data_IF_574704164134
#
_entry.id   IF_574704164134
#
_cell.length_a   1.000
_cell.length_b   1.000
_cell.length_c   1.000
_cell.angle_alpha   90.00
_cell.angle_beta   90.00
_cell.angle_gamma   90.00
#
_symmetry.space_group_name_H-M   'P 1'
#
loop_
_entity.id
_entity.type
_entity.pdbx_description
1 polymer ?
#
# COMPACT_ATOMS: atom_id res chain seq x y z
N UNK A 1 38.45 36.13 9.99
CA UNK A 1 37.78 36.58 10.52
C UNK A 1 37.16 35.69 11.46
N UNK A 2 36.64 35.94 12.71
CA UNK A 2 36.72 35.16 13.97
C UNK A 2 35.62 33.92 14.33
N UNK A 3 36.27 33.14 14.78
CA UNK A 3 35.47 31.94 15.54
C UNK A 3 34.31 31.86 16.57
N UNK A 4 33.14 31.40 16.25
CA UNK A 4 32.83 30.76 17.66
C UNK A 4 32.10 29.63 17.57
N UNK A 5 32.82 28.81 18.50
CA UNK A 5 32.00 27.49 19.25
C UNK A 5 31.20 28.18 20.44
N UNK A 6 30.10 27.89 20.70
CA UNK A 6 29.41 27.68 21.77
C UNK A 6 29.02 26.02 22.06
N UNK A 7 29.76 25.16 22.88
CA UNK A 7 29.19 24.29 23.85
C UNK A 7 27.60 24.59 24.90
N UNK A 8 27.28 24.14 25.17
CA UNK A 8 26.35 23.87 26.47
C UNK A 8 26.16 22.74 27.44
N UNK A 9 26.78 22.45 28.16
CA UNK A 9 26.61 21.20 28.82
C UNK A 9 25.91 21.71 30.31
N UNK A 10 25.21 21.08 30.76
CA UNK A 10 24.92 21.30 31.61
C UNK A 10 24.17 19.81 32.73
N UNK A 11 24.61 20.69 34.57
CA UNK A 11 25.66 19.59 34.91
C UNK A 11 23.99 18.76 35.65
N UNK A 12 24.62 17.46 36.38
CA UNK A 12 24.04 16.86 37.58
C UNK A 12 24.40 16.88 38.65
N UNK A 13 23.76 16.93 39.41
CA UNK A 13 23.99 16.33 40.80
C UNK A 13 23.04 15.22 41.60
N UNK A 14 22.92 14.80 42.78
CA UNK A 14 24.43 13.94 43.10
C UNK A 14 23.05 12.69 43.68
N UNK A 15 23.87 11.84 44.53
CA UNK A 15 23.63 9.95 44.95
C UNK A 15 23.12 10.53 46.77
N UNK A 16 22.29 9.28 46.45
CA UNK A 16 21.92 8.58 47.89
C UNK A 16 21.76 9.12 49.22
N UNK A 17 20.44 9.05 49.99
CA UNK A 17 20.73 8.36 50.90
C UNK A 17 20.23 6.67 51.48
N UNK A 18 20.53 5.94 52.17
CA UNK A 18 20.10 4.74 52.50
C UNK A 18 19.05 4.47 53.93
N UNK A 19 18.43 3.86 54.17
CA UNK A 19 17.36 3.53 55.16
C UNK A 19 16.42 2.71 55.34
N UNK A 20 16.99 1.61 55.91
CA UNK A 20 15.82 0.46 56.39
C UNK A 20 14.64 0.68 57.51
N UNK A 21 13.41 0.13 57.44
CA UNK A 21 12.30 -0.17 58.62
C UNK A 21 12.13 -1.39 58.20
N UNK A 22 11.77 -2.15 58.97
CA UNK A 22 10.77 -3.57 58.96
C UNK A 22 9.46 -2.96 59.86
N UNK A 23 8.20 -3.81 59.81
CA UNK A 23 7.42 -3.99 60.61
C UNK A 23 6.38 -2.82 60.78
N UNK A 24 5.17 -3.40 60.39
CA UNK A 24 4.34 -3.05 61.80
C UNK A 24 2.79 -3.79 61.29
N UNK A 25 2.25 -4.86 61.76
CA UNK A 25 1.11 -5.60 61.47
C UNK A 25 -0.31 -4.52 62.09
N UNK A 26 -1.31 -3.97 61.18
CA UNK A 26 -1.77 -3.23 61.69
C UNK A 26 -3.09 -3.51 61.69
N UNK A 27 -3.97 -4.24 62.65
CA UNK A 27 -5.39 -5.03 62.83
C UNK A 27 -6.58 -4.17 62.01
N UNK A 28 -6.82 -4.94 61.19
CA UNK A 28 -8.58 -4.41 60.44
C UNK A 28 -9.04 -4.43 61.60
N UNK A 29 -9.29 -2.81 62.08
CA UNK A 29 -10.58 -3.15 63.56
C UNK A 29 -11.35 -2.50 62.58
N UNK A 30 -12.52 -3.50 62.64
CA UNK A 30 -13.73 -3.72 62.33
C UNK A 30 -14.50 -2.51 63.42
N UNK A 31 -15.00 -1.05 63.22
CA UNK A 31 -15.90 -0.12 64.31
C UNK A 31 -16.80 0.34 63.12
N UNK A 32 -17.87 -0.39 63.81
CA UNK A 32 -19.04 -0.13 63.10
C UNK A 32 -19.22 1.76 63.44
N UNK A 33 -19.41 2.73 62.74
CA UNK A 33 -19.94 3.79 62.35
C UNK A 33 -20.50 4.62 61.30
N UNK A 34 -22.27 4.61 61.73
CA UNK A 34 -23.11 5.38 61.37
C UNK A 34 -22.88 6.83 61.07
N UNK A 35 -22.23 7.00 59.84
CA UNK A 35 -22.09 8.47 59.39
C UNK A 35 -22.82 8.47 58.03
N UNK A 36 -23.90 8.98 57.90
CA UNK A 36 -24.77 9.68 56.91
C UNK A 36 -24.35 10.53 56.06
N UNK A 37 -23.07 10.94 56.07
CA UNK A 37 -22.03 11.88 55.30
C UNK A 37 -21.17 11.87 54.47
N UNK A 38 -21.11 10.22 54.16
CA UNK A 38 -19.66 10.45 53.03
C UNK A 38 -20.21 9.74 51.80
N UNK A 39 -21.43 9.41 51.94
CA UNK A 39 -21.54 8.83 50.31
C UNK A 39 -20.98 9.68 48.95
N UNK A 40 -20.94 10.39 49.08
CA UNK A 40 -19.99 11.93 48.26
C UNK A 40 -19.10 11.44 47.98
N UNK A 41 -18.53 11.62 48.93
CA UNK A 41 -16.80 11.80 48.81
C UNK A 41 -16.23 10.01 48.50
N UNK A 42 -16.76 9.19 48.84
CA UNK A 42 -16.75 7.71 48.09
C UNK A 42 -16.94 7.62 46.37
N UNK A 43 -17.91 8.33 46.32
CA UNK A 43 -18.54 8.07 44.93
C UNK A 43 -17.00 9.35 43.70
N UNK A 44 -17.03 10.32 44.70
CA UNK A 44 -16.19 10.96 43.92
C UNK A 44 -14.63 10.26 43.73
N UNK A 45 -14.22 9.38 45.22
CA UNK A 45 -12.70 8.46 44.71
C UNK A 45 -13.48 7.45 44.12
N UNK A 46 -14.09 7.08 43.46
CA UNK A 46 -14.21 5.63 42.95
C UNK A 46 -14.41 6.25 41.41
N UNK A 47 -14.98 7.73 40.97
CA UNK A 47 -15.04 8.03 39.77
C UNK A 47 -13.22 8.62 39.42
N UNK A 48 -12.59 8.86 40.57
CA UNK A 48 -11.14 9.82 40.40
C UNK A 48 -10.60 7.81 39.41
N UNK A 49 -10.86 6.63 40.37
CA UNK A 49 -9.74 5.67 39.87
C UNK A 49 -10.18 5.04 38.30
N UNK A 50 -11.81 4.89 38.42
CA UNK A 50 -12.44 4.64 37.22
C UNK A 50 -11.63 5.04 35.64
N UNK A 51 -11.49 6.68 36.31
CA UNK A 51 -11.23 7.45 35.00
C UNK A 51 -8.96 7.19 34.54
N UNK A 52 -8.30 6.98 35.71
CA UNK A 52 -7.30 6.80 36.00
C UNK A 52 -6.87 5.43 35.53
N UNK A 53 -7.91 4.46 35.48
CA UNK A 53 -7.77 3.19 35.28
C UNK A 53 -8.18 2.77 33.73
N UNK A 54 -8.97 3.25 33.14
CA UNK A 54 -8.64 3.27 31.37
C UNK A 54 -7.96 4.74 31.33
N UNK A 55 -7.15 5.30 31.69
CA UNK A 55 -6.23 6.37 30.94
C UNK A 55 -4.92 5.34 30.80
N UNK A 56 -4.58 4.53 32.40
CA UNK A 56 -3.69 3.60 31.95
C UNK A 56 -4.02 2.19 31.03
N UNK A 57 -5.20 1.88 30.86
CA UNK A 57 -5.57 0.48 29.93
C UNK A 57 -4.92 1.06 28.62
N UNK A 58 -6.00 2.21 27.97
CA UNK A 58 -5.51 3.14 26.85
C UNK A 58 -4.27 3.17 26.16
N UNK A 59 -3.06 3.58 27.37
CA UNK A 59 -2.00 3.54 27.33
C UNK A 59 -1.03 2.28 26.96
N UNK A 60 -1.33 1.30 27.76
CA UNK A 60 -0.71 -0.26 27.81
C UNK A 60 -1.22 -0.67 26.10
N UNK A 61 -2.86 -0.16 25.70
CA UNK A 61 -3.58 -0.44 24.27
C UNK A 61 -2.45 -0.36 23.49
N UNK A 62 -2.17 1.13 23.37
CA UNK A 62 -1.32 1.80 22.71
C UNK A 62 0.12 1.46 22.81
N UNK A 63 0.60 0.65 24.04
CA UNK A 63 1.96 0.48 23.72
C UNK A 63 2.11 -1.07 23.45
N UNK A 64 1.34 -1.63 22.91
CA UNK A 64 0.79 -3.37 22.34
C UNK A 64 1.16 -3.31 21.40
N UNK A 65 0.07 -2.06 20.63
CA UNK A 65 -0.20 -2.30 19.19
C UNK A 65 0.95 -1.47 18.64
N UNK A 66 2.18 -0.44 19.41
CA UNK A 66 3.48 -0.07 19.07
C UNK A 66 4.74 -1.19 18.83
N UNK A 67 4.26 -1.93 19.71
CA UNK A 67 5.45 -3.51 19.86
C UNK A 67 5.10 -4.04 18.86
N UNK A 68 4.36 -4.42 18.21
CA UNK A 68 3.78 -4.97 16.77
C UNK A 68 4.10 -4.37 15.27
N UNK A 69 4.21 -3.06 15.73
CA UNK A 69 4.72 -2.70 14.84
C UNK A 69 6.56 -2.21 14.71
N UNK A 70 6.96 -2.66 15.34
CA UNK A 70 8.36 -2.82 15.53
C UNK A 70 8.71 -4.07 15.03
N UNK A 71 8.14 -5.32 15.33
CA UNK A 71 8.62 -6.38 14.18
C UNK A 71 8.76 -5.89 12.88
N UNK A 72 8.19 -5.13 12.23
CA UNK A 72 8.70 -4.71 11.28
C UNK A 72 10.05 -4.29 10.77
N UNK A 73 10.88 -4.22 11.51
CA UNK A 73 12.07 -3.87 10.98
C UNK A 73 13.28 -4.99 10.95
N UNK A 74 12.67 -6.18 11.36
CA UNK A 74 13.23 -7.54 11.74
C UNK A 74 12.69 -8.13 10.71
N UNK A 75 11.13 -8.01 10.46
CA UNK A 75 10.71 -9.04 9.00
C UNK A 75 10.96 -8.00 7.27
N UNK A 76 11.26 -7.07 7.79
CA UNK A 76 11.80 -6.18 6.56
C UNK A 76 13.28 -6.60 6.24
N UNK A 77 14.19 -7.09 7.33
CA UNK A 77 15.45 -7.40 6.89
C UNK A 77 15.70 -8.68 6.61
N UNK A 78 14.61 -9.72 7.21
CA UNK A 78 14.60 -10.95 7.05
C UNK A 78 13.58 -11.06 5.55
N UNK A 79 12.86 -10.25 5.00
CA UNK A 79 12.17 -10.28 3.52
C UNK A 79 13.43 -10.08 2.77
N UNK A 80 14.17 -9.13 2.79
CA UNK A 80 15.09 -9.10 1.97
C UNK A 80 15.97 -9.49 1.69
N UNK A 81 16.68 -10.79 3.18
CA UNK A 81 17.48 -11.72 2.76
C UNK A 81 17.02 -13.09 2.14
N UNK A 82 15.44 -13.36 2.26
CA UNK A 82 14.48 -14.78 2.27
C UNK A 82 14.81 -13.89 0.30
N UNK A 83 14.65 -12.51 -0.17
CA UNK A 83 14.18 -12.24 -1.21
C UNK A 83 15.65 -12.83 -1.92
N UNK A 84 17.06 -12.38 -1.43
CA UNK A 84 17.99 -12.62 -2.28
C UNK A 84 18.04 -14.07 -2.62
N UNK A 85 17.76 -14.96 -1.23
CA UNK A 85 17.69 -16.55 -1.19
C UNK A 85 16.64 -17.23 -2.05
N UNK A 86 15.92 -16.68 -2.15
CA UNK A 86 14.56 -17.25 -3.43
C UNK A 86 14.88 -17.16 -4.84
N UNK A 87 15.51 -15.90 -5.43
CA UNK A 87 15.50 -15.37 -6.23
C UNK A 87 16.65 -16.61 -6.91
N UNK A 88 17.74 -17.64 -5.68
CA UNK A 88 18.66 -18.47 -6.46
C UNK A 88 18.01 -19.87 -6.39
N UNK A 89 17.32 -19.83 -5.18
CA UNK A 89 16.60 -21.73 -5.68
C UNK A 89 15.32 -21.15 -5.50
N UNK A 90 14.72 -21.25 -6.99
CA UNK A 90 13.38 -21.82 -6.66
C UNK A 90 12.25 -23.24 -6.19
N UNK A 91 11.94 -22.99 -4.97
CA UNK A 91 10.92 -23.75 -4.62
C UNK A 91 9.55 -22.87 -3.78
N UNK A 92 8.51 -22.95 -3.69
CA UNK A 92 7.42 -22.45 -3.20
C UNK A 92 7.25 -23.03 -1.61
N UNK A 93 7.20 -21.74 -0.79
CA UNK A 93 6.66 -22.17 0.67
C UNK A 93 5.62 -21.25 1.09
N UNK A 94 4.46 -21.36 1.66
CA UNK A 94 3.38 -21.32 1.39
C UNK A 94 2.96 -20.28 2.56
N UNK A 95 2.85 -18.92 1.88
CA UNK A 95 2.07 -17.96 3.02
C UNK A 95 0.70 -17.02 2.24
N UNK A 96 -0.49 -16.72 2.97
CA UNK A 96 -1.42 -16.06 2.45
C UNK A 96 -1.95 -15.61 1.46
N UNK A 97 -2.67 -16.38 0.40
CA UNK A 97 -2.77 -15.41 -0.96
C UNK A 97 -3.95 -14.75 -0.45
N UNK A 98 -3.77 -13.34 -1.43
CA UNK A 98 -4.61 -12.86 -1.75
C UNK A 98 -3.79 -11.13 -2.68
N UNK A 99 -3.28 -12.17 -3.77
CA UNK A 99 -2.99 -11.49 -5.00
C UNK A 99 -2.83 -12.28 -5.78
N UNK A 100 -3.23 -11.73 -7.29
CA UNK A 100 -2.49 -12.90 -8.46
C UNK A 100 -0.86 -12.49 -8.28
N UNK A 101 -0.21 -13.81 -8.67
CA UNK A 101 1.51 -13.78 -8.46
C UNK A 101 1.74 -12.79 -9.34
N UNK A 102 2.10 -11.12 -9.54
CA UNK A 102 2.06 -10.26 -10.31
C UNK A 102 3.39 -10.68 -11.51
N UNK A 103 4.41 -11.69 -10.89
CA UNK A 103 5.60 -13.03 -11.68
C UNK A 103 4.80 -13.54 -13.13
N UNK A 104 3.37 -14.21 -12.39
CA UNK A 104 3.19 -15.14 -13.76
C UNK A 104 2.31 -13.98 -14.62
N UNK A 105 1.73 -12.83 -14.15
CA UNK A 105 0.76 -11.80 -14.88
C UNK A 105 1.42 -10.94 -15.22
N UNK A 106 2.31 -10.70 -15.03
CA UNK A 106 3.66 -9.73 -16.11
C UNK A 106 4.25 -11.17 -17.36
N UNK A 107 4.18 -12.58 -16.97
CA UNK A 107 5.05 -13.08 -17.96
C UNK A 107 4.32 -13.58 -18.77
N UNK A 108 2.84 -13.66 -18.56
CA UNK A 108 1.51 -13.71 -19.74
C UNK A 108 1.49 -13.14 -20.19
N UNK A 109 1.54 -11.75 -19.91
CA UNK A 109 1.56 -10.64 -20.65
C UNK A 109 2.67 -10.17 -21.42
N UNK A 110 4.42 -10.57 -21.18
CA UNK A 110 5.09 -10.60 -22.19
C UNK A 110 5.02 -11.24 -23.27
N UNK A 111 3.84 -12.36 -23.00
CA UNK A 111 3.82 -13.64 -24.15
C UNK A 111 2.73 -13.11 -25.12
N UNK A 112 2.31 -12.93 -24.57
CA UNK A 112 0.31 -12.52 -24.83
C UNK A 112 -0.44 -10.74 -25.33
N UNK A 113 -1.06 -10.99 -26.05
CA UNK A 113 -1.76 -9.89 -25.88
C UNK A 113 -3.15 -9.89 -25.75
N UNK A 114 -3.53 -8.74 -24.40
CA UNK A 114 -4.23 -8.29 -23.33
C UNK A 114 -4.89 -7.37 -23.66
N UNK A 115 -6.34 -6.90 -24.20
CA UNK A 115 -6.71 -6.01 -24.63
C UNK A 115 -5.80 -5.29 -25.71
N UNK A 116 -5.78 -5.66 -26.81
CA UNK A 116 -4.46 -5.38 -27.91
C UNK A 116 -3.26 -4.77 -28.14
N UNK A 117 -2.88 -5.23 -26.31
CA UNK A 117 -1.47 -5.08 -25.69
C UNK A 117 -0.80 -5.99 -25.52
N UNK A 118 0.47 -5.63 -25.19
CA UNK A 118 1.89 -6.65 -25.30
C UNK A 118 2.38 -6.03 -24.01
N UNK A 119 3.02 -6.36 -22.95
CA UNK A 119 4.22 -6.31 -22.26
C UNK A 119 5.58 -5.93 -22.58
N UNK A 120 5.98 -5.16 -23.38
CA UNK A 120 7.67 -5.48 -23.84
C UNK A 120 8.60 -5.48 -22.90
N UNK A 121 8.32 -5.92 -21.66
CA UNK A 121 9.23 -5.82 -20.39
C UNK A 121 10.98 -6.82 -20.65
N UNK A 122 10.62 -7.48 -22.06
CA UNK A 122 12.33 -7.99 -22.30
C UNK A 122 12.74 -8.81 -21.25
N UNK A 123 14.31 -8.72 -20.74
CA UNK A 123 14.67 -9.55 -19.33
C UNK A 123 14.04 -8.85 -17.86
N UNK A 124 13.47 -7.80 -17.99
CA UNK A 124 13.56 -6.86 -16.81
C UNK A 124 12.03 -7.16 -16.10
N UNK A 125 11.15 -8.24 -16.89
CA UNK A 125 9.90 -8.40 -15.93
C UNK A 125 9.92 -8.88 -14.57
N UNK A 126 10.66 -9.99 -14.28
CA UNK A 126 10.83 -9.87 -12.89
C UNK A 126 11.12 -8.82 -12.16
N UNK A 127 12.15 -7.85 -12.46
CA UNK A 127 12.50 -6.68 -11.68
C UNK A 127 11.43 -6.17 -11.61
N UNK A 128 10.19 -5.82 -12.92
CA UNK A 128 9.45 -5.03 -12.92
C UNK A 128 8.28 -4.97 -11.77
N UNK A 129 8.28 -6.58 -12.12
CA UNK A 129 7.05 -7.27 -10.53
C UNK A 129 7.76 -6.77 -9.54
N UNK A 130 8.57 -7.12 -9.08
CA UNK A 130 8.83 -6.91 -8.00
C UNK A 130 8.89 -5.52 -7.10
N UNK A 131 9.49 -4.21 -8.31
CA UNK A 131 9.12 -2.78 -7.91
C UNK A 131 7.69 -2.55 -8.17
N UNK A 132 6.48 -3.31 -8.62
CA UNK A 132 5.13 -2.72 -8.47
C UNK A 132 4.49 -3.95 -7.18
N UNK A 133 5.10 -4.77 -6.83
CA UNK A 133 4.71 -4.79 -5.61
C UNK A 133 5.08 -3.96 -4.33
N UNK A 134 6.62 -3.92 -4.50
CA UNK A 134 7.03 -3.10 -3.52
C UNK A 134 6.47 -1.76 -3.49
N UNK A 135 5.86 -0.88 -4.98
CA UNK A 135 5.16 0.23 -4.75
C UNK A 135 4.12 0.65 -4.19
N UNK A 136 2.91 -0.57 -4.85
CA UNK A 136 1.60 -0.90 -4.45
C UNK A 136 1.71 -1.00 -3.27
N UNK A 137 2.69 -2.01 -2.77
CA UNK A 137 2.53 -1.73 -1.10
C UNK A 137 2.81 -0.76 0.02
N UNK A 138 3.78 0.01 -0.29
CA UNK A 138 4.24 0.95 -0.20
C UNK A 138 2.71 2.47 -0.27
N UNK A 139 2.37 2.58 -1.25
CA UNK A 139 1.31 3.32 -1.45
C UNK A 139 0.05 3.09 -1.24
N UNK A 140 -0.16 1.79 -0.79
CA UNK A 140 -1.91 1.42 -0.27
C UNK A 140 -2.48 1.09 -1.68
N UNK A 141 -1.66 0.34 -2.77
CA UNK A 141 -2.84 0.64 -3.94
C UNK A 141 -2.96 -0.99 -3.60
N UNK A 142 -4.26 -1.49 -3.92
CA UNK A 142 -4.97 -2.84 -3.47
C UNK A 142 -4.07 -4.38 -4.42
N UNK A 143 -3.23 -3.52 -5.26
CA UNK A 143 -3.06 -4.68 -6.19
C UNK A 143 -2.25 -4.19 -7.28
N UNK A 144 -1.25 -5.22 -7.04
CA UNK A 144 0.07 -4.64 -7.93
C UNK A 144 -0.35 -4.79 -9.49
N UNK A 145 -1.50 -5.71 -9.77
CA UNK A 145 -1.84 -6.24 -11.07
C UNK A 145 -1.93 -4.78 -11.49
N UNK A 146 -2.92 -3.78 -10.78
CA UNK A 146 -3.34 -2.73 -10.99
C UNK A 146 -2.33 -1.69 -11.84
N UNK A 147 -0.83 -1.72 -11.15
CA UNK A 147 0.07 -0.74 -11.50
C UNK A 147 0.72 -2.02 -13.17
N UNK A 148 0.47 -3.12 -13.08
CA UNK A 148 0.67 -3.86 -14.49
C UNK A 148 0.42 -2.94 -15.52
N UNK A 149 -1.44 -3.12 -15.42
CA UNK A 149 -1.86 -2.45 -16.21
C UNK A 149 -2.22 -1.55 -16.66
N UNK A 150 -1.94 -0.50 -15.72
CA UNK A 150 -1.46 1.11 -16.28
C UNK A 150 -0.21 1.36 -16.86
N UNK A 151 1.00 0.59 -16.56
CA UNK A 151 1.93 0.54 -17.10
C UNK A 151 1.81 0.07 -18.70
N UNK A 152 1.00 -1.11 -18.57
CA UNK A 152 0.79 -1.51 -20.40
C UNK A 152 -0.19 -0.76 -21.15
N UNK A 153 -0.76 0.22 -20.38
CA UNK A 153 -1.99 1.24 -20.96
C UNK A 153 -0.82 2.17 -21.44
N UNK A 154 -0.17 2.69 -20.61
CA UNK A 154 1.00 3.99 -21.03
C UNK A 154 2.23 3.47 -22.17
N UNK A 155 2.97 2.43 -22.20
CA UNK A 155 4.03 2.10 -22.60
C UNK A 155 4.11 0.57 -22.77
N UNK A 156 3.14 -0.06 -23.26
CA UNK A 156 3.28 -1.13 -23.64
C UNK A 156 4.58 -1.98 -22.90
N UNK A 157 4.94 -1.43 -21.48
CA UNK A 157 6.33 -2.02 -20.63
C UNK A 157 7.41 -1.18 -21.40
N UNK A 158 7.64 -0.50 -22.75
CA UNK A 158 8.62 -0.33 -22.78
C UNK A 158 9.82 0.70 -22.19
N UNK A 159 10.64 0.40 -21.51
CA UNK A 159 11.06 1.35 -21.02
C UNK A 159 11.56 3.09 -21.18
N UNK A 160 11.85 2.91 -23.20
CA UNK A 160 12.70 4.08 -23.39
C UNK A 160 11.08 4.89 -24.09
N UNK A 161 10.20 4.49 -23.74
CA UNK A 161 8.58 5.08 -24.27
C UNK A 161 8.85 6.46 -24.14
N UNK A 162 8.55 7.43 -25.13
CA UNK A 162 8.66 8.85 -24.86
C UNK A 162 7.50 9.46 -25.87
N UNK A 163 6.41 9.84 -24.95
CA UNK A 163 5.53 10.68 -25.83
C UNK A 163 5.27 12.48 -25.32
N UNK A 164 5.26 13.42 -26.22
CA UNK A 164 5.41 14.49 -25.57
C UNK A 164 6.31 15.20 -24.79
N UNK A 165 5.64 14.83 -23.50
CA UNK A 165 6.07 15.29 -22.27
C UNK A 165 5.88 14.34 -21.10
N UNK A 166 5.52 13.13 -21.26
CA UNK A 166 5.40 11.93 -21.12
C UNK A 166 6.88 11.34 -21.34
N UNK A 167 7.61 10.49 -19.87
CA UNK A 167 8.81 9.15 -20.05
C UNK A 167 8.41 8.19 -19.56
N UNK A 168 9.41 7.08 -19.98
CA UNK A 168 9.30 5.74 -19.67
C UNK A 168 8.09 4.53 -19.11
N UNK A 169 8.05 3.91 -18.36
CA UNK A 169 7.24 2.70 -18.01
C UNK A 169 6.01 3.34 -18.03
N UNK A 170 5.74 4.43 -17.22
CA UNK A 170 4.57 4.50 -16.39
C UNK A 170 4.27 6.15 -17.08
N UNK A 171 4.86 6.32 -18.63
CA UNK A 171 4.57 8.14 -18.67
C UNK A 171 4.48 9.29 -18.05
N UNK A 172 5.60 9.01 -16.91
CA UNK A 172 5.79 10.37 -15.75
C UNK A 172 6.11 11.50 -16.87
N UNK A 173 4.75 12.57 -16.70
CA UNK A 173 4.75 13.75 -17.30
C UNK A 173 5.74 14.17 -16.53
N UNK A 174 6.66 15.34 -17.30
CA UNK A 174 7.86 15.82 -17.14
C UNK A 174 7.05 17.57 -16.04
N UNK A 175 5.87 17.81 -16.11
CA UNK A 175 5.27 18.92 -14.81
C UNK A 175 5.78 18.31 -13.71
N UNK A 176 5.75 16.79 -13.18
CA UNK A 176 6.26 16.40 -11.73
C UNK A 176 8.00 16.16 -11.53
N UNK A 177 8.86 17.36 -12.34
CA UNK A 177 9.89 17.35 -12.09
C UNK A 177 9.81 18.32 -10.92
N UNK A 178 10.85 18.13 -9.86
CA UNK A 178 11.25 18.96 -8.76
C UNK A 178 9.86 18.54 -7.66
N UNK A 179 9.30 17.55 -8.37
CA UNK A 179 8.49 16.48 -6.82
C UNK A 179 9.06 15.32 -7.11
N UNK A 180 8.58 14.83 -5.98
CA UNK A 180 8.79 12.69 -5.49
C UNK A 180 10.42 12.49 -5.95
N UNK A 181 11.12 13.25 -5.35
CA UNK A 181 12.81 13.16 -5.34
C UNK A 181 13.19 13.47 -6.72
N UNK A 182 12.58 13.98 -7.76
CA UNK A 182 13.00 14.22 -9.28
C UNK A 182 13.90 15.82 -9.46
N UNK A 183 15.08 15.71 -10.03
CA UNK A 183 15.52 17.51 -10.19
C UNK A 183 14.57 17.93 -10.95
N UNK A 184 14.45 19.33 -10.57
CA UNK A 184 13.78 20.24 -11.16
C UNK A 184 14.36 20.56 -12.67
N UNK A 185 15.11 20.18 -13.02
CA UNK A 185 15.70 20.29 -14.64
C UNK A 185 15.34 19.15 -14.91
N UNK A 186 14.32 19.73 -16.58
CA UNK A 186 13.96 18.63 -17.28
C UNK A 186 14.29 17.99 -18.05
N UNK A 187 15.13 17.82 -18.11
CA UNK A 187 16.96 17.31 -19.11
C UNK A 187 16.99 16.31 -17.98
N UNK A 188 17.63 16.35 -17.34
CA UNK A 188 18.11 15.53 -15.81
C UNK A 188 17.35 14.77 -15.71
N UNK A 189 15.90 15.40 -15.30
CA UNK A 189 14.87 14.53 -14.66
C UNK A 189 14.17 14.00 -15.66
N UNK A 190 14.40 13.58 -17.15
CA UNK A 190 14.01 13.05 -18.23
C UNK A 190 14.88 11.76 -18.05
N UNK A 191 16.38 12.20 -18.04
CA UNK A 191 17.63 11.52 -18.52
C UNK A 191 17.69 10.29 -16.82
N UNK A 192 17.07 11.23 -15.78
CA UNK A 192 16.78 10.04 -14.70
C UNK A 192 15.65 8.75 -14.59
N UNK A 193 14.98 9.18 -15.20
CA UNK A 193 13.14 8.79 -15.32
C UNK A 193 13.67 7.22 -16.62
N UNK A 194 14.52 7.80 -17.15
CA UNK A 194 14.66 6.24 -18.69
C UNK A 194 16.10 5.30 -17.95
N UNK A 195 16.86 6.13 -17.10
CA UNK A 195 17.87 5.34 -16.81
C UNK A 195 17.38 4.18 -15.68
N UNK A 196 16.42 4.96 -14.56
CA UNK A 196 15.97 4.43 -13.61
C UNK A 196 14.48 4.29 -13.76
N UNK A 197 14.39 2.50 -14.23
CA UNK A 197 13.11 2.18 -14.55
C UNK A 197 12.59 1.70 -13.07
N UNK A 198 12.95 1.40 -11.77
CA UNK A 198 12.56 1.39 -11.06
C UNK A 198 11.95 2.82 -10.14
N UNK A 199 12.76 3.62 -10.31
CA UNK A 199 12.41 5.15 -9.77
C UNK A 199 10.85 5.36 -10.85
N UNK A 200 10.84 5.24 -11.89
CA UNK A 200 9.87 5.40 -13.10
C UNK A 200 8.70 4.67 -12.64
N UNK A 201 8.78 3.44 -11.88
CA UNK A 201 7.41 2.58 -11.34
C UNK A 201 7.13 3.03 -9.97
N UNK A 202 8.24 3.46 -8.94
CA UNK A 202 7.80 3.93 -7.86
C UNK A 202 6.89 5.78 -8.21
N UNK A 203 7.18 6.71 -8.42
CA UNK A 203 6.88 7.48 -9.21
C UNK A 203 5.71 7.69 -9.90
N UNK A 204 5.29 6.47 -10.52
CA UNK A 204 4.17 6.38 -11.20
C UNK A 204 3.06 5.52 -9.76
N UNK A 205 3.37 5.53 -9.04
CA UNK A 205 2.48 4.58 -8.48
C UNK A 205 2.27 6.21 -7.03
N UNK A 206 3.18 6.67 -6.81
CA UNK A 206 2.92 7.95 -5.92
C UNK A 206 2.13 8.63 -6.46
N UNK A 207 2.08 8.96 -8.09
CA UNK A 207 1.04 9.75 -8.56
C UNK A 207 -0.32 9.35 -8.64
N UNK A 208 -0.14 7.90 -8.80
CA UNK A 208 -1.61 7.40 -9.11
C UNK A 208 -2.62 7.15 -7.16
N UNK A 209 -1.22 7.32 -6.33
CA UNK A 209 -1.65 7.56 -5.03
C UNK A 209 -2.51 9.34 -4.66
N UNK A 210 -1.47 9.68 -5.51
CA UNK A 210 -1.98 11.32 -5.10
C UNK A 210 -3.71 11.67 -6.02
N UNK A 211 -3.82 10.78 -6.98
CA UNK A 211 -5.01 11.23 -7.57
C UNK A 211 -6.17 10.30 -6.79
N UNK A 212 -6.11 9.10 -6.05
CA UNK A 212 -6.54 8.52 -5.57
C UNK A 212 -7.09 9.41 -4.37
N UNK A 213 -6.27 10.31 -3.67
CA UNK A 213 -6.61 11.23 -2.38
C UNK A 213 -7.39 11.85 -2.74
N UNK A 214 -6.77 12.63 -4.01
CA UNK A 214 -7.87 13.97 -4.34
C UNK A 214 -9.09 13.77 -4.85
N UNK A 215 -9.47 12.37 -5.56
CA UNK A 215 -10.54 12.25 -6.55
C UNK A 215 -11.59 10.83 -6.25
N UNK A 216 -11.29 10.44 -4.97
CA UNK A 216 -11.74 9.18 -4.49
C UNK A 216 -13.08 8.94 -4.19
N UNK A 217 -13.69 10.71 -4.02
CA UNK A 217 -14.82 11.20 -3.65
C UNK A 217 -15.76 11.03 -4.52
N UNK A 218 -14.98 10.75 -5.89
CA UNK A 218 -15.86 11.14 -7.26
C UNK A 218 -15.57 12.31 -8.02
N UNK A 219 -15.14 12.19 -9.19
CA UNK A 219 -15.38 13.29 -10.57
C UNK A 219 -15.85 13.25 -11.87
N UNK A 220 -16.99 14.01 -12.12
CA UNK A 220 -17.14 13.72 -13.91
C UNK A 220 -16.28 14.18 -14.18
N UNK A 221 -16.12 13.19 -15.33
CA UNK A 221 -15.61 13.45 -16.98
C UNK A 221 -16.74 13.18 -17.90
N UNK A 222 -16.49 14.64 -18.25
CA UNK A 222 -17.66 14.84 -19.09
C UNK A 222 -17.23 14.07 -20.27
N UNK A 223 -15.93 13.48 -21.24
CA UNK A 223 -15.06 12.79 -22.45
C UNK A 223 -15.50 13.80 -23.07
N UNK A 224 -14.59 13.03 -24.16
CA UNK A 224 -14.38 14.02 -25.37
C UNK A 224 -15.27 13.53 -26.89
N UNK A 225 -16.26 12.71 -26.12
CA UNK A 225 -17.43 12.83 -27.16
C UNK A 225 -18.85 12.70 -26.37
N UNK A 226 -18.64 13.84 -24.90
CA UNK A 226 -19.99 13.98 -24.01
C UNK A 226 -20.16 12.40 -23.51
N UNK A 227 -19.89 12.05 -22.90
CA UNK A 227 -20.03 10.59 -21.94
C UNK A 227 -21.05 11.09 -21.13
N UNK A 228 -19.87 12.24 -20.35
CA UNK A 228 -20.94 12.57 -18.36
C UNK A 228 -20.58 11.11 -18.01
N UNK A 229 -19.46 10.68 -17.71
CA UNK A 229 -19.62 9.34 -16.54
C UNK A 229 -18.73 10.11 -15.22
N UNK A 230 -19.47 9.35 -13.73
CA UNK A 230 -18.49 9.14 -12.52
C UNK A 230 -18.01 8.38 -12.15
N UNK A 231 -16.82 8.78 -12.39
CA UNK A 231 -15.45 7.75 -11.87
C UNK A 231 -15.52 8.13 -10.12
N UNK A 232 -15.10 6.72 -9.37
CA UNK A 232 -15.21 7.27 -8.34
C UNK A 232 -13.74 6.12 -7.82
N UNK A 233 -13.47 6.40 -6.15
CA UNK A 233 -12.45 5.76 -6.19
C UNK A 233 -10.73 5.26 -6.83
N UNK A 234 -10.57 3.88 -6.98
CA UNK A 234 -9.20 3.56 -7.84
C UNK A 234 -9.75 3.91 -9.41
N UNK A 235 -10.79 4.09 -9.97
CA UNK A 235 -11.49 4.48 -11.35
C UNK A 235 -11.06 5.96 -11.52
N UNK A 236 -11.48 6.82 -10.25
CA UNK A 236 -11.38 8.11 -10.82
C UNK A 236 -10.12 8.01 -10.03
N UNK A 237 -8.91 7.90 -9.02
CA UNK A 237 -7.36 7.53 -9.89
C UNK A 237 -6.98 7.50 -10.86
N UNK A 238 -7.78 6.09 -11.46
CA UNK A 238 -6.81 6.07 -13.07
C UNK A 238 -7.17 7.39 -13.79
N UNK A 239 -8.43 7.62 -13.94
CA UNK A 239 -9.00 9.11 -14.48
C UNK A 239 -8.00 10.05 -14.57
N UNK A 240 -7.39 10.17 -13.25
CA UNK A 240 -6.69 11.51 -13.01
C UNK A 240 -5.12 11.13 -13.12
N UNK A 241 -4.62 9.99 -13.35
CA UNK A 241 -3.34 9.27 -13.60
C UNK A 241 -3.36 9.89 -15.27
N UNK A 242 -4.74 9.84 -16.19
CA UNK A 242 -4.61 10.06 -17.30
C UNK A 242 -4.56 11.97 -17.35
N UNK A 243 -5.37 12.24 -17.13
CA UNK A 243 -5.90 14.11 -16.44
C UNK A 243 -7.62 13.50 -17.07
N UNK A 244 -8.09 14.81 -16.54
CA UNK A 244 -9.35 15.14 -16.69
C UNK A 244 -10.17 15.70 -17.77
N UNK A 245 -8.69 16.17 -18.92
CA UNK A 245 -8.71 17.02 -20.09
C UNK A 245 -8.85 16.26 -21.03
N UNK A 246 -9.11 16.84 -22.19
CA UNK A 246 -9.46 16.23 -23.43
C UNK A 246 -7.33 16.16 -24.53
N UNK A 247 -7.34 15.54 -24.64
CA UNK A 247 -5.85 15.85 -25.94
C UNK A 247 -6.34 15.97 -27.01
N UNK A 248 -5.65 16.69 -27.74
CA UNK A 248 -6.07 17.46 -29.36
C UNK A 248 -4.71 16.95 -30.27
N UNK A 249 -5.87 16.08 -31.26
CA UNK A 249 -4.63 15.48 -32.41
C UNK A 249 -4.15 16.81 -32.74
N UNK A 250 -3.30 16.53 -33.95
CA UNK A 250 -2.24 17.24 -35.12
C UNK A 250 -2.91 18.61 -35.73
N UNK A 251 -4.57 17.75 -35.84
CA UNK A 251 -5.68 19.13 -36.38
C UNK A 251 -6.74 19.40 -35.52
N UNK A 252 -6.41 19.44 -34.05
CA UNK A 252 -6.50 20.31 -33.36
C UNK A 252 -8.36 19.20 -32.81
N UNK A 253 -8.82 18.19 -33.32
CA UNK A 253 -9.71 17.25 -33.04
C UNK A 253 -9.55 16.63 -31.34
N UNK A 254 -10.58 16.64 -31.10
CA UNK A 254 -10.41 15.62 -29.60
C UNK A 254 -9.74 14.58 -29.84
N UNK A 255 -9.05 13.96 -28.86
CA UNK A 255 -8.79 12.89 -29.34
C UNK A 255 -9.60 11.93 -28.12
N UNK A 256 -10.36 11.33 -28.96
CA UNK A 256 -11.81 10.36 -28.05
C UNK A 256 -10.92 9.02 -27.70
N UNK A 257 -9.93 8.74 -28.05
CA UNK A 257 -9.38 7.24 -27.28
C UNK A 257 -9.09 7.39 -26.17
N UNK A 258 -9.66 8.76 -25.49
CA UNK A 258 -9.41 8.96 -24.02
C UNK A 258 -10.37 8.73 -22.80
N UNK A 259 -11.43 8.52 -24.04
CA UNK A 259 -12.61 8.44 -23.09
C UNK A 259 -12.80 7.27 -22.50
N UNK A 260 -12.34 5.56 -23.17
CA UNK A 260 -12.25 4.42 -23.15
C UNK A 260 -11.46 3.78 -22.08
N UNK A 261 -9.93 5.34 -21.90
CA UNK A 261 -8.88 5.09 -20.72
C UNK A 261 -9.36 4.02 -19.81
N UNK A 262 -10.28 4.53 -18.69
CA UNK A 262 -10.46 3.65 -17.44
C UNK A 262 -10.67 2.12 -17.85
N UNK A 263 -11.71 2.12 -18.97
CA UNK A 263 -12.29 0.96 -19.17
C UNK A 263 -11.57 0.21 -19.86
N UNK A 264 -10.68 0.26 -20.44
CA UNK A 264 -9.54 -0.43 -21.01
C UNK A 264 -7.94 -0.94 -20.60
N UNK A 265 -7.71 -0.11 -18.75
CA UNK A 265 -6.93 -0.21 -17.82
C UNK A 265 -7.95 -1.30 -17.16
N UNK A 266 -9.40 -1.26 -16.68
CA UNK A 266 -10.00 -2.14 -15.79
C UNK A 266 -10.30 -3.82 -16.94
N UNK A 267 -10.48 -3.67 -17.93
CA UNK A 267 -10.68 -4.55 -18.28
C UNK A 267 -9.58 -5.63 -18.80
N UNK A 268 -7.84 -4.65 -19.11
CA UNK A 268 -6.81 -5.09 -18.68
C UNK A 268 -6.22 -6.12 -17.10
N UNK A 269 -6.91 -4.82 -16.28
CA UNK A 269 -6.27 -5.75 -14.58
C UNK A 269 -7.20 -6.54 -14.63
N UNK A 270 -8.43 -6.57 -15.35
CA UNK A 270 -9.64 -8.32 -14.66
C UNK A 270 -8.97 -9.21 -15.29
N UNK A 271 -8.13 -9.08 -16.43
CA UNK A 271 -8.03 -10.32 -17.50
C UNK A 271 -7.19 -10.41 -16.85
N UNK A 272 -5.83 -9.63 -15.94
CA UNK A 272 -4.54 -10.09 -15.55
C UNK A 272 -4.53 -10.87 -14.24
N UNK A 273 -5.41 -10.53 -13.56
CA UNK A 273 -5.85 -11.19 -12.49
C UNK A 273 -6.39 -12.58 -12.26
N UNK A 274 -7.06 -13.17 -13.19
CA UNK A 274 -7.76 -14.20 -13.84
C UNK A 274 -6.54 -15.31 -13.85
N UNK A 275 -5.53 -14.86 -14.80
CA UNK A 275 -4.12 -15.06 -14.82
C UNK A 275 -3.22 -15.51 -13.54
N UNK A 276 -3.21 -14.86 -12.85
CA UNK A 276 -2.22 -14.98 -11.59
C UNK A 276 -3.01 -15.91 -10.60
N UNK A 277 -4.25 -16.18 -10.27
CA UNK A 277 -5.02 -16.89 -9.91
C UNK A 277 -6.32 -17.00 -10.00
N UNK A 278 -7.15 -17.44 -10.66
CA UNK A 278 -8.48 -17.70 -10.19
C UNK A 278 -8.50 -19.43 -10.75
N UNK A 279 -8.28 -20.18 -9.78
CA UNK A 279 -9.11 -21.35 -10.09
C UNK A 279 -10.91 -20.52 -9.07
N UNK A 280 -11.55 -20.47 -9.85
CA UNK A 280 -12.71 -20.23 -9.77
C UNK A 280 -13.25 -20.90 -8.31
N UNK A 281 -13.64 -20.64 -7.03
CA UNK A 281 -13.59 -21.75 -6.01
C UNK A 281 -15.16 -21.82 -6.31
N UNK A 282 -15.35 -22.49 -7.56
CA UNK A 282 -16.63 -23.60 -7.67
C UNK A 282 -17.44 -23.82 -6.14
N UNK A 283 -18.03 -22.92 -5.73
CA UNK A 283 -18.38 -23.07 -4.55
C UNK A 283 -19.73 -23.41 -4.79
N UNK A 284 -19.85 -25.33 -5.35
CA UNK A 284 -20.82 -26.20 -5.14
C UNK A 284 -21.24 -25.83 -3.60
N UNK A 285 -22.75 -25.30 -3.48
CA UNK A 285 -23.03 -25.39 -2.58
C UNK A 285 -23.37 -26.57 -2.60
N UNK A 286 -22.60 -27.35 -1.70
CA UNK A 286 -23.13 -28.50 -0.99
C UNK A 286 -23.60 -28.44 0.30
N UNK A 287 -25.38 -28.36 0.54
CA UNK A 287 -25.67 -27.80 1.82
C UNK A 287 -25.79 -29.25 2.58
N UNK A 288 -24.49 -29.76 3.25
CA UNK A 288 -24.08 -30.56 4.48
C UNK A 288 -24.98 -30.52 5.34
N UNK A 289 -26.16 -31.14 5.95
CA UNK A 289 -26.71 -30.70 6.49
C UNK A 289 -26.79 -31.73 8.01
N UNK A 290 -25.81 -32.84 7.85
CA UNK A 290 -25.56 -33.73 8.40
C UNK A 290 -24.38 -34.09 9.63
N UNK A 291 -23.30 -32.76 8.97
CA UNK A 291 -21.96 -34.08 9.84
C UNK A 291 -21.27 -33.24 10.95
N UNK A 292 -21.60 -33.36 11.89
CA UNK A 292 -21.27 -33.10 13.66
C UNK A 292 -20.18 -33.28 13.99
N UNK A 293 -18.92 -33.58 12.87
CA UNK A 293 -17.45 -33.73 13.16
C UNK A 293 -16.65 -33.41 11.71
N UNK A 294 -15.67 -32.97 12.23
CA UNK A 294 -14.29 -32.40 11.57
C UNK A 294 -13.75 -33.03 10.71
N UNK A 295 -14.20 -32.74 8.95
CA UNK A 295 -13.20 -33.56 7.92
C UNK A 295 -11.95 -32.59 7.48
N UNK A 296 -11.07 -33.14 7.76
CA UNK A 296 -10.05 -32.07 6.33
C UNK A 296 -10.49 -32.36 5.00
N UNK A 297 -10.84 -31.57 4.20
CA UNK A 297 -11.11 -31.87 2.77
C UNK A 297 -9.72 -31.42 2.01
N UNK A 298 -9.27 -32.41 1.44
CA UNK A 298 -8.73 -31.99 0.46
C UNK A 298 -9.02 -32.19 -1.07
N UNK A 299 -9.01 -30.61 -1.59
CA UNK A 299 -9.32 -30.17 -3.13
C UNK A 299 -7.84 -30.80 -4.01
N UNK A 300 -9.05 -31.62 -5.14
CA UNK A 300 -8.47 -32.09 -6.02
C UNK A 300 -8.49 -31.58 -6.99
N UNK A 301 -7.54 -30.19 -7.89
CA UNK A 301 -7.90 -29.43 -8.90
C UNK A 301 -7.64 -30.46 -10.19
N UNK A 302 -8.88 -30.51 -11.00
CA UNK A 302 -8.59 -31.14 -12.42
C UNK A 302 -7.90 -30.11 -13.45
N UNK A 303 -6.90 -30.40 -13.98
CA UNK A 303 -6.37 -29.49 -15.07
C UNK A 303 -7.42 -29.83 -16.47
N UNK A 304 -7.96 -28.77 -16.72
CA UNK A 304 -8.80 -29.00 -18.46
C UNK A 304 -7.54 -29.70 -19.17
N UNK A 305 -7.65 -30.34 -20.41
CA UNK A 305 -6.87 -30.49 -21.21
C UNK A 305 -6.77 -29.14 -22.12
#
# INVERSE_FOLDING_TARGET
MKNKKNEFAHPFPPSHPKGKKLYSQTQFQLLPRNRKGDIPTNILVLGIVLVCGIALISFFYSTVKMRDSFVGIGLVEQLNSQIEENSFYGRQVGTVAVSGDIGTAINYASENKIVNRKCNCGSNCNNYASWMADSSSKNGIPDSILLLSLMMQESDCNQNAFSGSSVGLMQINLIHCGKFGLPSNKDECKKQLLENPQMNIEIGAEILKESYNLYKSGKIFNGCSNRGITYTDWDAAIRGYNGWGCGKDSNGNPFTAQDNYVEEVNQRYNSLRKIGNYLEKDVTKGILWWAKETLSFSVEYKGKP
#
